data_IF_266451713509
#
_entry.id   IF_266451713509
#
_cell.length_a   1.000
_cell.length_b   1.000
_cell.length_c   1.000
_cell.angle_alpha   90.00
_cell.angle_beta   90.00
_cell.angle_gamma   90.00
#
_symmetry.space_group_name_H-M   'P 1'
#
loop_
_entity.id
_entity.type
_entity.pdbx_description
1 polymer ?
#
# COMPACT_ATOMS: atom_id res chain seq x y z
N UNK A 1 -15.81 1.30 19.29
CA UNK A 1 -17.19 0.95 19.20
C UNK A 1 -18.35 0.46 18.11
N UNK A 2 -17.31 0.97 16.84
CA UNK A 2 -17.89 0.98 15.34
C UNK A 2 -18.01 -0.69 14.31
N UNK A 3 -17.46 -1.13 15.12
CA UNK A 3 -17.12 -2.60 14.31
C UNK A 3 -18.20 -3.98 15.04
N UNK A 4 -18.82 -3.05 15.93
CA UNK A 4 -19.78 -3.98 16.93
C UNK A 4 -21.34 -4.30 16.65
N UNK A 5 -21.89 -4.12 15.33
CA UNK A 5 -23.10 -4.28 14.99
C UNK A 5 -23.45 -4.84 13.56
N UNK A 6 -22.32 -4.71 12.42
CA UNK A 6 -22.16 -5.32 10.90
C UNK A 6 -21.68 -6.74 11.48
N UNK A 7 -21.28 -7.60 12.18
CA UNK A 7 -20.60 -8.60 12.19
C UNK A 7 -21.32 -9.85 12.79
N UNK A 8 -22.40 -9.63 13.60
CA UNK A 8 -23.18 -9.88 14.72
C UNK A 8 -24.72 -10.17 14.58
N UNK A 9 -24.82 -9.83 13.41
CA UNK A 9 -26.25 -10.24 12.92
C UNK A 9 -26.70 -11.51 12.11
N UNK A 10 -25.54 -12.39 11.24
CA UNK A 10 -25.64 -13.00 10.61
C UNK A 10 -25.49 -14.35 11.37
N UNK A 11 -26.08 -15.21 11.11
CA UNK A 11 -25.57 -16.92 11.95
C UNK A 11 -24.59 -17.55 10.97
N UNK A 12 -23.19 -16.98 10.93
CA UNK A 12 -22.30 -17.71 9.69
C UNK A 12 -21.06 -17.41 10.71
N UNK A 13 -20.64 -17.45 11.33
CA UNK A 13 -19.23 -17.38 12.09
C UNK A 13 -19.24 -18.37 13.16
N UNK A 14 -18.13 -19.31 13.07
CA UNK A 14 -17.79 -19.85 14.21
C UNK A 14 -17.90 -19.22 15.62
N UNK A 15 -18.67 -19.44 17.03
CA UNK A 15 -18.67 -18.90 17.76
C UNK A 15 -17.13 -18.52 18.42
N UNK A 16 -16.12 -19.32 18.13
CA UNK A 16 -14.48 -18.65 18.68
C UNK A 16 -13.99 -17.78 18.06
N UNK A 17 -14.41 -17.54 16.41
CA UNK A 17 -13.64 -16.67 16.09
C UNK A 17 -14.24 -15.11 16.01
N UNK A 18 -16.00 -14.97 16.32
CA UNK A 18 -16.55 -13.90 16.80
C UNK A 18 -15.58 -13.46 18.20
N UNK A 19 -15.64 -14.68 19.12
CA UNK A 19 -14.57 -14.47 20.40
C UNK A 19 -13.03 -13.73 20.11
N UNK A 20 -12.33 -14.19 19.13
CA UNK A 20 -10.90 -13.92 19.34
C UNK A 20 -11.10 -12.47 18.65
N UNK A 21 -12.53 -11.75 17.85
CA UNK A 21 -12.06 -10.46 17.14
C UNK A 21 -12.68 -9.46 18.46
N UNK A 22 -13.49 -9.69 19.42
CA UNK A 22 -13.67 -8.85 20.59
C UNK A 22 -12.70 -8.71 21.40
N UNK A 23 -11.45 -9.18 21.58
CA UNK A 23 -10.41 -9.01 22.49
C UNK A 23 -9.43 -7.84 22.45
N UNK A 24 -10.11 -6.82 22.98
CA UNK A 24 -8.83 -5.57 22.39
C UNK A 24 -7.81 -5.43 22.99
N UNK A 25 -7.40 -6.36 23.82
CA UNK A 25 -5.96 -6.38 24.25
C UNK A 25 -4.69 -7.45 23.42
N UNK A 26 -5.75 -8.01 21.87
CA UNK A 26 -4.37 -8.71 21.16
C UNK A 26 -5.05 -8.16 19.42
N UNK A 27 -4.42 -7.67 18.90
CA UNK A 27 -4.74 -7.55 17.05
C UNK A 27 -4.72 -8.86 16.63
N UNK A 28 -6.34 -9.10 16.06
CA UNK A 28 -6.12 -9.80 14.87
C UNK A 28 -6.47 -9.88 13.93
N UNK A 29 -6.06 -10.46 12.80
CA UNK A 29 -6.02 -9.93 11.23
C UNK A 29 -7.47 -11.38 10.85
N UNK A 30 -8.04 -10.72 9.61
CA UNK A 30 -8.88 -11.27 9.21
C UNK A 30 -8.27 -11.18 7.63
N UNK A 31 -7.49 -12.44 6.99
CA UNK A 31 -7.30 -12.45 5.37
C UNK A 31 -8.19 -12.92 4.84
N UNK A 32 -8.58 -12.72 3.40
CA UNK A 32 -9.16 -14.18 2.35
C UNK A 32 -8.00 -14.41 1.86
N UNK A 33 -7.85 -15.81 1.60
CA UNK A 33 -7.02 -16.36 1.22
C UNK A 33 -6.88 -16.79 -0.61
N UNK A 34 -7.65 -16.81 -1.04
CA UNK A 34 -8.19 -16.59 -2.49
C UNK A 34 -7.47 -15.71 -3.56
N UNK A 35 -8.61 -15.91 -4.61
CA UNK A 35 -7.78 -14.95 -5.93
C UNK A 35 -8.30 -13.56 -5.48
N UNK A 36 -7.62 -12.18 -5.86
CA UNK A 36 -8.18 -11.34 -6.19
C UNK A 36 -9.46 -11.55 -6.72
N UNK A 37 -9.24 -12.39 -7.80
CA UNK A 37 -10.78 -11.83 -8.55
C UNK A 37 -11.97 -12.68 -7.54
N UNK A 38 -11.83 -13.58 -7.17
CA UNK A 38 -13.10 -14.40 -6.34
C UNK A 38 -13.29 -13.33 -5.19
N UNK A 39 -12.57 -12.66 -4.56
CA UNK A 39 -12.61 -11.99 -3.26
C UNK A 39 -13.26 -10.48 -4.28
N UNK A 40 -13.01 -10.07 -5.18
CA UNK A 40 -13.36 -8.72 -5.60
C UNK A 40 -15.12 -9.25 -6.35
N UNK A 41 -15.49 -10.42 -6.35
CA UNK A 41 -16.95 -10.89 -6.69
C UNK A 41 -17.40 -11.53 -5.58
N UNK A 42 -17.27 -11.65 -4.46
CA UNK A 42 -17.66 -11.76 -3.41
C UNK A 42 -16.66 -11.63 -1.76
N UNK A 43 -16.93 -10.80 -0.96
CA UNK A 43 -15.93 -10.73 -0.14
C UNK A 43 -16.73 -10.87 1.49
N UNK A 44 -15.52 -11.65 2.36
CA UNK A 44 -16.41 -11.44 3.54
C UNK A 44 -15.89 -10.04 4.45
N UNK A 45 -17.38 -9.70 5.14
CA UNK A 45 -16.92 -8.26 5.78
C UNK A 45 -15.59 -7.84 6.28
N UNK A 46 -14.86 -7.01 6.43
CA UNK A 46 -13.38 -6.26 7.00
C UNK A 46 -12.42 -7.80 6.81
N UNK A 47 -12.76 -8.66 6.06
CA UNK A 47 -11.20 -9.40 5.75
C UNK A 47 -10.38 -8.37 4.51
N UNK A 48 -9.31 -8.74 4.41
CA UNK A 48 -8.33 -7.80 3.65
C UNK A 48 -7.91 -9.31 2.69
N UNK A 49 -7.72 -8.89 1.43
CA UNK A 49 -7.90 -9.82 0.45
C UNK A 49 -5.98 -9.94 0.63
N UNK A 50 -5.76 -11.29 0.75
CA UNK A 50 -4.37 -11.52 1.05
C UNK A 50 -4.05 -13.10 0.20
N UNK A 51 -3.90 -13.53 -0.88
CA UNK A 51 -4.01 -14.79 -1.72
C UNK A 51 -2.44 -15.63 -1.03
N UNK A 52 -3.11 -16.37 -0.93
CA UNK A 52 -2.49 -17.89 0.31
C UNK A 52 -0.61 -17.48 -0.17
N UNK A 53 0.18 -17.98 -1.32
CA UNK A 53 0.94 -17.96 -1.34
C UNK A 53 1.77 -16.58 -0.99
N UNK A 54 1.07 -15.63 -1.43
CA UNK A 54 1.71 -14.17 -1.12
C UNK A 54 1.76 -13.66 0.57
N UNK A 55 0.85 -14.14 1.18
CA UNK A 55 0.36 -13.86 2.54
C UNK A 55 2.04 -14.79 3.27
N UNK A 56 2.36 -16.08 2.80
CA UNK A 56 3.56 -16.88 3.49
C UNK A 56 4.60 -16.23 2.70
N UNK A 57 4.98 -15.46 1.59
CA UNK A 57 6.06 -15.29 1.41
C UNK A 57 6.04 -13.69 1.54
N UNK A 58 4.94 -12.75 2.08
CA UNK A 58 5.26 -11.41 2.36
C UNK A 58 4.62 -10.94 3.87
N UNK A 59 4.56 -12.21 4.67
CA UNK A 59 4.05 -11.89 5.63
C UNK A 59 3.60 -10.80 6.73
N UNK A 60 5.12 -10.25 6.68
CA UNK A 60 5.51 -8.63 7.37
C UNK A 60 4.82 -7.85 6.49
N UNK A 61 4.22 -7.96 5.51
CA UNK A 61 3.66 -6.59 4.37
C UNK A 61 2.23 -6.99 5.45
N UNK A 62 1.45 -7.68 5.82
CA UNK A 62 0.20 -7.51 6.21
C UNK A 62 0.00 -7.73 7.55
N UNK A 63 0.33 -8.71 8.16
CA UNK A 63 0.70 -9.10 9.85
C UNK A 63 1.81 -8.47 10.25
N UNK A 64 2.02 -7.05 10.47
CA UNK A 64 3.27 -6.40 10.87
C UNK A 64 3.25 -6.68 12.28
N UNK A 65 2.71 -7.21 12.86
CA UNK A 65 2.29 -7.29 14.75
C UNK A 65 2.87 -8.64 14.97
N UNK A 66 4.31 -8.93 15.58
CA UNK A 66 4.50 -9.62 16.07
C UNK A 66 3.86 -10.73 16.78
N UNK A 67 3.11 -11.90 16.70
CA UNK A 67 2.41 -12.35 18.01
C UNK A 67 1.01 -11.97 18.20
N UNK A 68 0.75 -11.12 16.97
CA UNK A 68 -1.03 -11.38 16.50
C UNK A 68 -1.57 -12.52 16.42
N UNK A 69 -2.93 -12.49 15.89
CA UNK A 69 -3.41 -14.16 15.69
C UNK A 69 -4.13 -13.44 14.01
N UNK A 70 -3.90 -14.60 13.23
CA UNK A 70 -4.25 -14.69 11.90
C UNK A 70 -5.53 -15.56 12.00
N UNK A 71 -6.47 -15.21 11.25
CA UNK A 71 -7.63 -15.84 10.77
C UNK A 71 -7.76 -15.99 9.35
N UNK A 72 -7.31 -16.99 8.92
CA UNK A 72 -7.75 -17.09 7.19
C UNK A 72 -9.05 -17.97 6.61
N UNK A 73 -9.93 -17.24 6.03
CA UNK A 73 -10.85 -17.02 5.00
C UNK A 73 -10.79 -18.18 3.47
N UNK A 74 -11.27 -19.42 3.30
CA UNK A 74 -11.47 -19.55 2.06
C UNK A 74 -12.70 -20.34 1.60
N UNK A 75 -12.71 -20.56 0.58
CA UNK A 75 -14.32 -21.46 0.54
C UNK A 75 -14.07 -22.80 -0.45
N UNK A 76 -12.86 -23.62 -0.50
CA UNK A 76 -12.42 -24.25 -0.68
C UNK A 76 -12.06 -25.26 0.04
N UNK A 77 -12.02 -24.74 1.71
CA UNK A 77 -10.97 -25.76 2.56
C UNK A 77 -9.55 -26.32 2.30
N UNK A 78 -8.94 -25.76 1.37
CA UNK A 78 -7.86 -25.80 1.01
C UNK A 78 -6.53 -25.39 1.08
N UNK A 79 -7.17 -23.78 0.52
CA UNK A 79 -6.13 -22.91 0.56
C UNK A 79 -5.28 -21.94 1.91
N UNK A 80 -6.89 -22.13 2.85
CA UNK A 80 -6.39 -21.56 4.31
C UNK A 80 -6.11 -22.69 5.14
N UNK A 81 -6.06 -23.89 4.88
CA UNK A 81 -6.00 -25.13 5.44
C UNK A 81 -4.07 -24.93 5.08
N UNK A 82 -3.83 -25.23 4.12
CA UNK A 82 -2.13 -25.15 3.50
C UNK A 82 -1.72 -23.85 4.04
N UNK A 83 -2.08 -22.99 3.82
CA UNK A 83 -1.18 -21.38 4.60
C UNK A 83 -1.55 -21.13 6.19
N UNK A 84 -1.75 -22.04 7.00
CA UNK A 84 -2.24 -22.49 8.55
C UNK A 84 -0.87 -23.22 8.21
N UNK A 85 -0.52 -24.24 7.78
CA UNK A 85 0.63 -24.85 7.87
C UNK A 85 2.02 -24.23 8.09
N UNK A 86 2.29 -23.00 7.30
CA UNK A 86 3.27 -22.18 7.04
C UNK A 86 3.46 -21.60 7.84
N UNK A 87 2.36 -20.76 8.14
CA UNK A 87 2.41 -19.56 8.91
C UNK A 87 2.57 -20.25 10.82
N UNK A 88 2.23 -20.90 11.29
CA UNK A 88 2.33 -21.95 12.30
C UNK A 88 3.61 -21.88 12.28
N UNK A 89 4.25 -22.93 11.62
CA UNK A 89 5.68 -23.37 11.49
C UNK A 89 6.64 -22.19 11.34
N UNK A 90 5.98 -20.72 11.09
CA UNK A 90 6.36 -19.02 11.29
C UNK A 90 6.31 -18.59 12.38
N UNK A 91 5.88 -19.72 13.72
CA UNK A 91 5.28 -19.10 14.81
C UNK A 91 4.39 -18.40 15.24
N UNK A 92 3.06 -18.39 14.06
CA UNK A 92 2.07 -17.73 14.54
C UNK A 92 0.76 -18.11 14.96
N UNK A 93 0.33 -17.32 16.05
CA UNK A 93 -0.94 -17.77 16.07
C UNK A 93 -1.91 -17.28 14.79
N UNK A 94 -2.12 -18.88 14.16
CA UNK A 94 -3.12 -18.65 12.95
C UNK A 94 -4.33 -19.86 13.12
N UNK A 95 -5.47 -19.36 13.08
CA UNK A 95 -6.72 -20.41 12.77
C UNK A 95 -7.18 -20.47 11.37
N UNK A 96 -8.25 -20.94 10.83
CA UNK A 96 -8.60 -21.28 10.03
C UNK A 96 -10.15 -20.80 9.95
N UNK A 97 -11.11 -20.19 9.44
CA UNK A 97 -12.47 -19.84 9.69
C UNK A 97 -13.44 -20.93 9.10
N UNK A 98 -13.84 -21.62 9.86
CA UNK A 98 -14.49 -22.88 9.52
C UNK A 98 -15.43 -22.55 9.09
N UNK A 99 -16.34 -23.62 8.38
CA UNK A 99 -17.45 -23.42 7.99
C UNK A 99 -18.68 -22.17 7.30
N UNK A 100 -17.88 -21.48 6.47
CA UNK A 100 -18.41 -20.13 5.39
C UNK A 100 -18.70 -20.92 4.12
N UNK A 101 -20.58 -20.50 4.40
CA UNK A 101 -20.89 -20.57 3.33
C UNK A 101 -21.20 -19.61 2.24
N UNK A 102 -21.64 -19.62 1.00
CA UNK A 102 -21.42 -18.68 -0.23
C UNK A 102 -22.12 -17.99 0.57
N UNK A 103 -22.94 -17.41 1.39
CA UNK A 103 -23.85 -16.61 1.80
C UNK A 103 -22.87 -15.32 2.58
N UNK A 104 -21.46 -16.02 2.87
CA UNK A 104 -20.91 -15.01 3.96
C UNK A 104 -20.38 -14.32 3.06
N UNK A 105 -19.93 -14.20 2.34
CA UNK A 105 -19.06 -13.22 0.66
C UNK A 105 -20.20 -12.55 -0.05
N UNK A 106 -20.75 -11.58 0.80
CA UNK A 106 -21.49 -10.85 0.37
C UNK A 106 -21.65 -9.47 0.20
N UNK A 107 -20.49 -8.84 -0.19
CA UNK A 107 -19.84 -7.52 -0.17
C UNK A 107 -19.30 -7.87 -1.62
N UNK A 108 -18.83 -6.99 -2.48
CA UNK A 108 -18.40 -6.80 -3.70
C UNK A 108 -17.17 -5.91 -4.07
N UNK A 109 -15.70 -6.28 -4.85
CA UNK A 109 -15.26 -5.26 -4.82
C UNK A 109 -13.65 -5.42 -4.69
N UNK A 110 -12.79 -3.91 -4.82
CA UNK A 110 -11.44 -4.37 -4.37
C UNK A 110 -11.48 -3.48 -2.33
N UNK A 111 -10.62 -4.24 -1.86
CA UNK A 111 -10.38 -4.29 -0.37
C UNK A 111 -9.93 -2.56 -0.39
N UNK A 112 -10.39 -2.13 -0.06
CA UNK A 112 -10.87 -0.72 1.14
C UNK A 112 -9.45 -0.71 2.20
N UNK A 113 -9.03 0.12 2.06
CA UNK A 113 -7.83 0.28 3.04
C UNK A 113 -8.46 1.26 4.15
N UNK A 114 -8.26 1.00 5.54
CA UNK A 114 -8.70 2.04 6.76
C UNK A 114 -7.56 3.02 6.51
N UNK A 115 -7.54 4.13 6.00
CA UNK A 115 -7.54 5.84 6.22
C UNK A 115 -7.56 6.37 7.36
N UNK A 116 -7.08 7.13 7.84
CA UNK A 116 -7.46 8.16 8.64
C UNK A 116 -8.05 8.98 8.17
N UNK A 117 -8.70 9.88 8.57
CA UNK A 117 -9.83 10.97 8.47
C UNK A 117 -8.63 11.86 7.63
N UNK A 118 -9.00 12.46 6.23
CA UNK A 118 -8.41 13.16 5.33
C UNK A 118 -8.20 14.22 5.81
N UNK A 119 -7.35 14.89 5.72
CA UNK A 119 -6.89 16.43 6.27
C UNK A 119 -7.27 17.37 4.95
N UNK A 120 -7.85 18.48 5.88
CA UNK A 120 -8.51 19.74 4.69
C UNK A 120 -7.22 19.95 3.64
N UNK A 121 -7.21 20.24 2.51
CA UNK A 121 -6.82 20.92 1.48
C UNK A 121 -7.47 21.18 0.61
N UNK A 122 -6.88 22.47 -0.42
CA UNK A 122 -7.85 23.48 -1.09
C UNK A 122 -7.31 22.18 -2.62
N UNK A 123 -8.66 21.90 -3.16
CA UNK A 123 -8.25 21.26 -4.46
C UNK A 123 -8.59 22.08 -5.57
N UNK A 124 -7.58 21.90 -6.70
CA UNK A 124 -7.37 22.17 -7.99
C UNK A 124 -7.92 21.41 -8.85
N UNK A 125 -8.72 21.98 -10.26
CA UNK A 125 -8.62 20.51 -11.31
C UNK A 125 -7.39 20.66 -12.48
N UNK A 126 -7.82 19.71 -12.92
CA UNK A 126 -6.97 19.00 -13.62
C UNK A 126 -6.45 20.19 -14.76
N UNK A 127 -7.95 20.62 -15.27
CA UNK A 127 -7.80 22.42 -15.98
C UNK A 127 -6.85 23.53 -16.10
N UNK A 128 -7.20 23.39 -14.45
CA UNK A 128 -7.02 24.58 -13.65
C UNK A 128 -5.30 24.59 -13.86
N UNK A 129 -4.12 23.40 -13.59
CA UNK A 129 -3.51 23.51 -13.26
C UNK A 129 -2.47 23.73 -14.48
N UNK A 130 -3.48 23.11 -15.89
CA UNK A 130 -2.77 22.89 -16.96
C UNK A 130 -3.01 24.29 -17.64
N UNK A 131 -3.69 25.30 -17.34
CA UNK A 131 -3.58 26.64 -17.27
C UNK A 131 -2.63 27.77 -16.85
N UNK A 132 -2.77 27.11 -15.20
CA UNK A 132 -1.36 27.91 -14.68
C UNK A 132 0.05 27.41 -15.37
N UNK A 133 0.51 26.04 -15.66
CA UNK A 133 1.95 25.48 -15.60
C UNK A 133 2.39 26.06 -17.29
N UNK A 134 1.99 26.91 -17.83
CA UNK A 134 2.79 28.14 -18.77
C UNK A 134 3.43 28.97 -18.40
N UNK A 135 2.66 29.95 -17.33
CA UNK A 135 2.91 31.20 -16.15
C UNK A 135 4.39 31.06 -15.78
N UNK A 136 4.57 29.56 -15.69
CA UNK A 136 5.94 29.69 -14.50
C UNK A 136 5.41 29.83 -13.10
N UNK A 137 5.07 30.42 -12.85
CA UNK A 137 4.74 30.52 -11.47
C UNK A 137 4.27 29.33 -10.35
N UNK A 138 4.15 28.29 -11.00
CA UNK A 138 3.78 26.94 -10.01
C UNK A 138 4.87 25.75 -10.32
N UNK A 139 4.81 25.38 -9.29
CA UNK A 139 5.93 23.88 -8.94
C UNK A 139 4.57 23.27 -8.94
N UNK A 140 5.24 21.77 -9.37
CA UNK A 140 4.40 20.43 -9.42
C UNK A 140 5.21 19.27 -8.38
N UNK A 141 4.58 19.10 -7.41
CA UNK A 141 5.47 17.89 -6.56
C UNK A 141 4.58 16.16 -7.13
N UNK A 142 5.29 15.46 -7.37
CA UNK A 142 4.72 14.13 -7.51
C UNK A 142 5.16 13.58 -6.28
N UNK A 143 4.10 12.26 -5.94
CA UNK A 143 4.52 11.73 -4.36
C UNK A 143 4.45 10.60 -5.21
N UNK A 144 4.14 9.62 -6.30
CA UNK A 144 3.73 8.64 -6.61
C UNK A 144 5.31 7.47 -6.41
N UNK A 145 4.95 6.51 -6.50
CA UNK A 145 6.30 5.75 -6.80
C UNK A 145 7.30 5.86 -7.35
N UNK A 146 8.54 6.12 -7.77
CA UNK A 146 9.38 6.88 -8.87
C UNK A 146 9.52 5.83 -10.15
N UNK A 147 8.69 4.25 -10.48
CA UNK A 147 8.63 3.95 -11.28
C UNK A 147 7.49 4.16 -11.76
N UNK A 148 6.98 4.82 -11.26
CA UNK A 148 5.47 5.47 -11.78
C UNK A 148 5.68 6.76 -12.84
N UNK A 149 6.45 7.84 -11.83
CA UNK A 149 6.71 9.06 -12.55
C UNK A 149 7.42 8.36 -13.65
N UNK A 150 8.59 8.01 -13.43
CA UNK A 150 9.73 7.48 -14.72
C UNK A 150 8.78 7.43 -16.00
N UNK A 151 7.62 5.94 -15.87
CA UNK A 151 6.61 5.77 -16.95
C UNK A 151 5.38 6.79 -17.39
N UNK A 152 5.12 7.59 -16.61
CA UNK A 152 4.17 8.78 -17.17
C UNK A 152 4.06 10.05 -16.02
N UNK A 153 3.88 10.73 -15.97
CA UNK A 153 4.05 12.19 -14.99
C UNK A 153 3.23 13.52 -16.02
N UNK A 154 2.69 14.29 -15.11
CA UNK A 154 2.66 15.48 -15.43
C UNK A 154 3.25 16.79 -15.79
N UNK A 155 3.83 17.05 -17.04
CA UNK A 155 5.07 17.83 -17.63
C UNK A 155 5.62 18.62 -16.69
N UNK A 156 6.75 19.00 -16.56
CA UNK A 156 7.47 19.75 -15.24
C UNK A 156 7.52 19.33 -13.72
N UNK A 157 6.43 17.87 -13.51
CA UNK A 157 6.56 18.02 -12.16
C UNK A 157 7.71 16.90 -11.27
N UNK A 158 8.03 17.77 -10.46
CA UNK A 158 9.19 17.57 -9.70
C UNK A 158 8.95 16.37 -8.97
N UNK A 159 9.43 14.98 -8.96
CA UNK A 159 9.30 13.59 -8.27
C UNK A 159 10.19 13.81 -6.68
N UNK A 160 9.45 13.95 -5.59
CA UNK A 160 9.88 14.07 -4.56
C UNK A 160 9.71 12.51 -3.24
N UNK A 161 10.37 12.56 -2.47
CA UNK A 161 10.36 11.83 -1.04
C UNK A 161 9.52 12.54 -0.34
N UNK A 162 8.60 12.24 -0.01
CA UNK A 162 7.77 12.70 1.43
C UNK A 162 8.77 12.75 2.89
N UNK A 163 9.44 12.00 2.87
CA UNK A 163 10.40 12.16 3.80
C UNK A 163 11.85 12.65 3.92
N UNK A 164 12.01 13.02 2.43
CA UNK A 164 13.17 14.42 2.31
C UNK A 164 12.65 15.42 1.95
N UNK A 165 11.29 16.28 2.28
CA UNK A 165 10.93 17.02 1.65
C UNK A 165 11.55 18.38 1.63
N UNK A 166 11.81 18.87 3.04
CA UNK A 166 13.09 20.06 2.74
C UNK A 166 14.08 19.96 1.72
N UNK A 167 14.75 18.72 2.14
CA UNK A 167 15.93 18.72 0.69
C UNK A 167 15.05 18.47 -1.17
N UNK A 168 14.22 17.89 -1.07
CA UNK A 168 13.68 17.77 -2.09
C UNK A 168 13.42 19.56 -2.86
N UNK A 169 12.59 19.96 -1.72
CA UNK A 169 12.10 20.84 -2.23
C UNK A 169 13.45 22.79 -2.40
N UNK A 170 14.59 22.50 -1.93
CA UNK A 170 15.69 22.96 -2.14
C UNK A 170 15.72 22.86 -3.65
N UNK A 171 15.45 21.70 -4.18
CA UNK A 171 15.90 21.63 -6.07
C UNK A 171 14.94 22.21 -6.57
N UNK A 172 13.79 22.50 -6.19
CA UNK A 172 12.77 22.60 -6.53
C UNK A 172 12.90 24.20 -6.96
N UNK A 173 12.75 25.05 -8.07
CA UNK A 173 12.98 26.23 -8.38
C UNK A 173 12.03 27.28 -7.41
N UNK A 174 12.10 28.26 -6.92
CA UNK A 174 10.91 28.76 -6.30
C UNK A 174 10.00 28.96 -6.94
N UNK A 175 8.46 29.29 -6.59
CA UNK A 175 7.41 29.03 -7.07
C UNK A 175 6.67 30.46 -6.12
N UNK A 176 5.41 30.70 -6.87
CA UNK A 176 4.52 31.22 -6.14
C UNK A 176 2.97 30.85 -5.51
N UNK A 177 3.56 29.22 -5.88
CA UNK A 177 2.17 28.44 -5.36
C UNK A 177 2.96 26.96 -5.79
N UNK A 178 2.41 25.90 -5.21
CA UNK A 178 2.49 24.70 -5.41
C UNK A 178 1.25 24.24 -5.26
N UNK A 179 1.64 22.62 -6.62
CA UNK A 179 0.64 21.86 -6.62
C UNK A 179 1.22 20.81 -6.52
N UNK A 180 0.44 19.64 -5.38
CA UNK A 180 0.27 18.28 -4.88
C UNK A 180 -0.03 17.79 -5.85
N UNK A 181 0.75 16.25 -6.31
CA UNK A 181 0.07 15.16 -7.18
C UNK A 181 0.71 13.52 -6.55
N UNK A 182 -0.42 12.65 -6.79
CA UNK A 182 0.42 11.09 -6.62
C UNK A 182 -0.52 10.57 -7.63
N UNK A 183 -0.61 9.17 -7.83
CA UNK A 183 -1.80 8.67 -8.50
C UNK A 183 -3.19 9.14 -8.01
N UNK A 184 -3.70 9.18 -6.76
CA UNK A 184 -5.04 9.32 -6.65
C UNK A 184 -4.89 10.54 -5.45
N UNK A 185 -3.77 11.14 -5.71
CA UNK A 185 -3.76 12.27 -4.59
C UNK A 185 -3.69 11.83 -3.09
N UNK A 186 -3.78 10.87 -2.85
CA UNK A 186 -3.86 10.34 -1.50
C UNK A 186 -2.96 10.21 -0.65
N UNK A 187 -1.70 10.44 -0.68
CA UNK A 187 -0.71 10.49 -0.30
C UNK A 187 0.31 12.17 -0.07
N UNK A 188 -0.62 12.18 -1.31
CA UNK A 188 -0.09 14.02 -1.39
C UNK A 188 -0.64 15.00 -0.83
N UNK A 189 -2.28 14.22 -0.30
CA UNK A 189 -2.88 15.33 0.43
C UNK A 189 -2.16 15.10 2.07
N UNK A 190 -1.70 14.26 2.58
CA UNK A 190 -0.88 14.25 3.69
C UNK A 190 0.21 14.81 3.69
N UNK A 191 0.81 15.33 2.37
CA UNK A 191 2.11 16.12 2.49
C UNK A 191 1.74 17.75 2.59
N UNK A 192 0.41 18.40 2.50
CA UNK A 192 0.07 19.80 1.97
C UNK A 192 0.50 20.61 2.99
N UNK A 193 -0.09 20.08 4.25
CA UNK A 193 0.14 21.13 5.26
C UNK A 193 2.01 21.27 5.71
N UNK A 194 2.45 20.59 5.25
CA UNK A 194 4.30 20.26 5.64
C UNK A 194 5.37 20.80 4.46
N UNK A 195 4.41 21.31 3.51
CA UNK A 195 4.85 21.59 2.19
C UNK A 195 4.61 23.22 2.33
N UNK A 196 3.49 23.95 3.11
CA UNK A 196 2.93 24.95 3.28
C UNK A 196 3.88 25.50 4.33
N UNK A 197 4.09 24.85 5.48
CA UNK A 197 5.46 24.70 6.49
C UNK A 197 6.60 25.34 5.90
N UNK A 198 6.96 24.72 5.14
CA UNK A 198 8.46 24.81 4.80
C UNK A 198 8.42 26.23 3.79
N UNK A 199 7.63 26.47 2.76
CA UNK A 199 7.70 27.25 1.68
C UNK A 199 7.05 28.40 2.01
N UNK A 200 6.29 28.70 3.14
CA UNK A 200 5.16 29.59 3.30
C UNK A 200 4.52 30.12 1.85
N UNK A 201 4.47 29.47 0.99
CA UNK A 201 3.57 29.86 -0.15
C UNK A 201 2.73 28.93 -0.36
N UNK A 202 1.55 29.39 -1.02
CA UNK A 202 -0.37 28.86 -1.05
C UNK A 202 -0.29 27.45 -1.74
N UNK A 203 -0.54 26.33 -1.24
CA UNK A 203 -0.14 24.90 -1.76
C UNK A 203 -1.79 24.04 -1.94
N UNK A 204 -1.46 23.35 -3.04
CA UNK A 204 -2.88 23.14 -3.77
C UNK A 204 -2.85 21.25 -4.12
N UNK A 205 -3.97 20.61 -3.62
CA UNK A 205 -3.78 19.50 -3.92
C UNK A 205 -4.91 18.96 -5.14
N UNK A 206 -3.61 18.66 -6.29
CA UNK A 206 -4.56 18.20 -7.53
C UNK A 206 -5.83 17.10 -7.76
N UNK A 207 -6.87 17.74 -8.06
CA UNK A 207 -8.50 17.10 -7.51
C UNK A 207 -7.91 15.24 -8.05
N UNK A 208 -8.09 14.40 -8.02
CA UNK A 208 -8.11 13.22 -8.18
C UNK A 208 -6.62 12.64 -8.61
N UNK A 209 -6.27 13.34 -8.31
CA UNK A 209 -4.03 12.68 -8.50
C UNK A 209 -3.97 12.94 -10.42
N UNK A 210 -2.66 12.55 -10.66
CA UNK A 210 -2.50 11.89 -12.12
C UNK A 210 -3.27 10.99 -12.44
N UNK A 211 -4.18 10.31 -12.29
CA UNK A 211 -4.94 9.52 -12.66
C UNK A 211 -6.22 10.28 -13.21
N UNK A 212 -6.30 11.05 -12.20
CA UNK A 212 -7.66 12.08 -13.41
C UNK A 212 -6.71 13.39 -13.94
N UNK A 213 -5.81 13.63 -14.09
CA UNK A 213 -5.21 14.60 -15.36
C UNK A 213 -5.17 13.51 -16.28
N UNK A 214 -5.06 12.21 -16.24
CA UNK A 214 -4.75 11.19 -17.31
C UNK A 214 -6.26 10.86 -17.97
N UNK A 215 -7.47 10.90 -17.06
CA UNK A 215 -8.88 10.74 -17.41
C UNK A 215 -9.44 11.86 -18.41
N UNK A 216 -8.99 12.99 -18.22
CA UNK A 216 -8.78 14.55 -18.68
C UNK A 216 -8.27 14.63 -20.43
N UNK A 217 -7.34 13.44 -19.84
CA UNK A 217 -6.64 13.52 -21.55
C UNK A 217 -5.71 14.47 -21.58
N UNK A 218 -5.26 14.98 -20.79
CA UNK A 218 -4.28 16.14 -20.73
C UNK A 218 -2.76 15.46 -21.00
N UNK A 219 -1.64 16.73 -21.33
CA UNK A 219 -0.45 15.66 -21.76
C UNK A 219 0.27 15.00 -21.10
N UNK A 220 0.94 14.62 -21.27
CA UNK A 220 2.61 13.68 -20.55
C UNK A 220 3.78 13.69 -20.40
N UNK A 221 4.45 13.55 -19.79
CA UNK A 221 5.67 13.68 -19.81
C UNK A 221 6.10 12.06 -19.75
N UNK A 222 7.33 11.71 -19.77
CA UNK A 222 7.65 9.98 -19.41
C UNK A 222 9.72 10.83 -19.41
N UNK A 223 10.29 9.48 -18.38
CA UNK A 223 11.37 9.53 -17.93
C UNK A 223 11.73 10.40 -17.06
N UNK A 224 12.97 10.31 -17.00
CA UNK A 224 13.26 11.03 -15.38
C UNK A 224 13.79 12.39 -15.54
N UNK A 225 12.60 13.05 -15.87
CA UNK A 225 13.31 14.49 -16.19
C UNK A 225 13.34 15.59 -14.87
N UNK A 226 12.78 15.60 -13.94
CA UNK A 226 12.88 16.07 -12.63
C UNK A 226 12.66 15.64 -11.73
N UNK A 227 13.94 15.01 -10.94
CA UNK A 227 14.33 14.30 -9.97
C UNK A 227 14.57 14.88 -8.96
N UNK A 228 13.61 15.71 -7.67
CA UNK A 228 14.45 16.44 -6.56
C UNK A 228 14.44 15.26 -5.54
N UNK A 229 14.43 14.00 -5.59
CA UNK A 229 14.82 13.25 -4.86
C UNK A 229 15.63 11.90 -4.77
N UNK A 230 16.92 11.54 -4.67
CA UNK A 230 17.30 9.93 -5.12
C UNK A 230 15.97 8.98 -5.13
N UNK A 231 16.06 8.33 -6.26
CA UNK A 231 15.79 6.87 -6.22
C UNK A 231 15.34 6.20 -5.19
N UNK A 232 15.35 6.25 -4.06
CA UNK A 232 15.30 5.10 -2.95
C UNK A 232 14.19 4.62 -2.76
N UNK A 233 12.90 4.73 -3.21
CA UNK A 233 11.47 4.34 -2.90
C UNK A 233 11.47 2.80 -2.52
N UNK A 234 12.20 2.19 -3.63
CA UNK A 234 11.91 0.69 -3.66
C UNK A 234 13.36 0.05 -4.20
N UNK A 235 13.37 -1.04 -3.20
CA UNK A 235 14.35 -1.82 -3.46
C UNK A 235 14.31 -3.02 -4.59
N UNK A 236 15.28 -2.63 -5.15
CA UNK A 236 15.60 -3.42 -6.82
C UNK A 236 15.68 -5.09 -6.23
N UNK A 237 14.77 -5.55 -6.09
CA UNK A 237 14.89 -7.15 -5.95
C UNK A 237 15.22 -8.14 -7.20
N UNK A 238 15.94 -8.92 -6.99
CA UNK A 238 16.80 -9.67 -8.35
C UNK A 238 16.01 -10.49 -9.08
N UNK A 239 15.03 -11.28 -8.05
CA UNK A 239 14.18 -12.19 -8.44
C UNK A 239 13.15 -11.86 -9.46
N UNK A 240 12.88 -10.19 -9.73
CA UNK A 240 11.93 -9.95 -10.01
C UNK A 240 12.64 -9.11 -11.68
N UNK A 241 11.75 -9.17 -12.40
CA UNK A 241 11.97 -8.89 -13.81
C UNK A 241 13.19 -9.61 -14.57
N UNK A 242 13.88 -9.27 -15.51
CA UNK A 242 14.56 -10.00 -16.48
C UNK A 242 15.58 -9.52 -16.61
N UNK A 243 15.96 -7.88 -16.20
CA UNK A 243 17.05 -7.23 -16.38
C UNK A 243 17.92 -6.58 -15.07
N UNK A 244 17.98 -7.36 -14.56
CA UNK A 244 18.91 -7.51 -13.33
C UNK A 244 20.04 -8.74 -13.86
N UNK A 245 21.60 -8.18 -13.04
CA UNK A 245 22.84 -8.20 -13.57
C UNK A 245 23.06 -9.82 -12.86
N UNK A 246 23.50 -10.40 -13.86
CA UNK A 246 23.42 -12.10 -12.97
C UNK A 246 24.20 -12.03 -12.07
N UNK A 247 25.38 -11.13 -11.44
CA UNK A 247 26.22 -10.76 -10.25
C UNK A 247 25.26 -10.47 -8.92
N UNK A 248 24.09 -9.66 -9.45
CA UNK A 248 23.12 -9.61 -8.71
C UNK A 248 21.97 -11.10 -8.00
N UNK A 249 21.65 -11.44 -8.99
CA UNK A 249 20.96 -12.98 -9.06
C UNK A 249 21.80 -14.01 -8.06
N UNK A 250 22.92 -13.83 -8.54
CA UNK A 250 24.20 -14.83 -7.98
C UNK A 250 24.46 -14.34 -6.14
N UNK A 251 24.56 -13.18 -5.91
CA UNK A 251 24.44 -12.67 -4.92
C UNK A 251 23.16 -13.13 -4.00
N UNK A 252 22.13 -12.93 -4.18
CA UNK A 252 20.93 -12.99 -3.64
C UNK A 252 20.80 -14.37 -3.28
N UNK A 253 21.23 -15.32 -3.89
CA UNK A 253 20.87 -17.11 -3.83
C UNK A 253 21.99 -17.16 -2.89
N UNK A 254 23.63 -16.44 -2.50
CA UNK A 254 24.36 -16.41 -1.54
C UNK A 254 24.07 -16.20 -0.77
N UNK A 255 23.07 -14.84 -0.37
CA UNK A 255 22.29 -14.27 0.88
C UNK A 255 21.52 -15.41 1.27
N UNK A 256 20.58 -15.65 0.34
CA UNK A 256 19.65 -16.73 0.80
C UNK A 256 20.40 -18.19 1.74
N UNK A 257 21.51 -18.66 1.27
CA UNK A 257 22.28 -20.06 1.48
C UNK A 257 22.87 -19.47 2.67
N UNK A 258 22.49 -18.43 3.12
CA UNK A 258 23.44 -17.74 4.50
C UNK A 258 21.83 -17.67 5.81
N UNK A 259 21.56 -17.61 5.44
CA UNK A 259 19.85 -17.00 5.89
C UNK A 259 19.63 -18.07 7.52
N UNK A 260 20.28 -19.21 7.23
CA UNK A 260 19.92 -20.43 8.41
C UNK A 260 20.53 -20.33 9.74
N UNK A 261 22.26 -19.79 9.30
CA UNK A 261 22.73 -19.06 10.00
C UNK A 261 22.83 -17.98 10.71
N UNK A 262 22.19 -17.14 10.28
CA UNK A 262 21.92 -16.25 10.84
C UNK A 262 20.23 -16.01 11.86
N UNK A 263 19.58 -16.99 11.46
CA UNK A 263 18.67 -17.37 11.78
C UNK A 263 18.62 -17.67 13.16
N UNK A 264 19.54 -18.98 13.40
CA UNK A 264 20.60 -19.30 15.01
C UNK A 264 21.38 -18.08 15.59
N UNK A 265 21.85 -17.20 14.85
CA UNK A 265 22.78 -16.09 15.43
C UNK A 265 21.55 -14.99 16.12
N UNK A 266 20.36 -14.99 15.62
CA UNK A 266 19.44 -13.81 16.00
C UNK A 266 18.55 -14.73 17.20
N UNK A 267 17.90 -15.92 17.14
CA UNK A 267 17.97 -16.61 18.14
C UNK A 267 16.02 -16.47 18.57
N UNK A 268 15.11 -15.51 18.15
CA UNK A 268 13.79 -14.73 18.45
C UNK A 268 12.35 -15.25 17.07
N UNK A 269 13.29 -15.95 16.22
CA UNK A 269 12.35 -16.56 15.20
C UNK A 269 11.01 -17.28 16.19
N UNK A 270 11.72 -18.17 16.80
CA UNK A 270 10.56 -19.30 17.31
C UNK A 270 10.04 -20.10 16.28
N UNK A 271 11.06 -20.15 15.12
CA UNK A 271 10.61 -21.25 13.68
C UNK A 271 11.09 -22.81 14.12
#
# INVERSE_FOLDING_TARGET
MIWGDKIFGGSGLHPRSATLQQEPKRTTYLFDVRTPEEFEAGQLPCAHSTPSGQLVQETDHVASVRGARLLLADDDGVRANMSVLWLAQLGWEVHVLDVLQSANFNEQGAWVAPVPAPLQAELISPHTLAEWLPHGETAVLDFTPSVNYVKRHIPGAFWALRAQLPQALAKVPPAERYVLTCGTSQLARLAVVEVEAITGKPVFLLQGGTLNWIAEKLPLEEGETHLASPRIDRDRRPYEGTDSPKEAMQAYLDWEFGLVDQLARDGTHGF
#
